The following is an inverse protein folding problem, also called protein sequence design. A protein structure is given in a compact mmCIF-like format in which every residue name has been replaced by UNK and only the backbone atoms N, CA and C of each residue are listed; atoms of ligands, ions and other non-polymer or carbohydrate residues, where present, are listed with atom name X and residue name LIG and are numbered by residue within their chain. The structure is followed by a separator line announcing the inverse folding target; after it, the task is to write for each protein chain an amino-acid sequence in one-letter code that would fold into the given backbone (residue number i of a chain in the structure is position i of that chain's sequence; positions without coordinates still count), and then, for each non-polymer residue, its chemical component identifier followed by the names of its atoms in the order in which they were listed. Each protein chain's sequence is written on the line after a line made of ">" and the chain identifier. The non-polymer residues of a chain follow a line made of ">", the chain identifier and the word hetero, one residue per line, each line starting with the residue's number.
data_IF_180396324127
#
_entry.id   IF_180396324127
#
_cell.length_a   1.000
_cell.length_b   1.000
_cell.length_c   1.000
_cell.angle_alpha   90.00
_cell.angle_beta   90.00
_cell.angle_gamma   90.00
#
_symmetry.space_group_name_H-M   'P 1'
#
loop_
_entity.id
_entity.type
_entity.pdbx_description
1 polymer ?
#
# COMPACT_ATOMS: atom_id res chain seq x y z
N UNK A 1 -16.28 -47.32 25.94
CA UNK A 1 -15.01 -46.82 26.29
C UNK A 1 -14.10 -47.07 24.54
N UNK A 2 -13.88 -46.67 24.04
CA UNK A 2 -12.85 -46.68 22.88
C UNK A 2 -12.23 -45.51 23.24
N UNK A 3 -10.85 -45.07 23.40
CA UNK A 3 -9.76 -44.42 23.55
C UNK A 3 -9.13 -44.37 21.72
N UNK A 4 -9.82 -43.74 20.81
CA UNK A 4 -8.83 -43.04 19.54
C UNK A 4 -7.44 -42.81 20.06
N UNK A 5 -6.42 -43.40 19.94
CA UNK A 5 -4.63 -42.44 19.79
C UNK A 5 -4.98 -41.16 18.64
N UNK A 6 -4.41 -40.02 19.17
CA UNK A 6 -4.02 -38.92 18.12
C UNK A 6 -2.57 -38.59 18.18
N UNK A 7 -1.81 -39.27 16.99
CA UNK A 7 -0.39 -39.18 16.63
C UNK A 7 -0.18 -37.22 16.08
N UNK A 8 0.90 -36.96 17.11
CA UNK A 8 0.93 -35.77 16.71
C UNK A 8 1.50 -35.16 15.20
N UNK A 9 0.89 -34.16 15.23
CA UNK A 9 0.99 -33.47 13.46
C UNK A 9 2.14 -32.91 13.68
N UNK A 10 3.13 -32.96 12.99
CA UNK A 10 4.52 -32.27 12.89
C UNK A 10 4.14 -30.54 13.05
N UNK A 11 4.72 -29.52 13.11
CA UNK A 11 4.46 -27.81 12.66
C UNK A 11 5.34 -27.88 11.30
N UNK A 12 4.70 -27.30 10.45
CA UNK A 12 4.92 -26.76 9.06
C UNK A 12 6.73 -26.35 9.49
N UNK A 13 7.25 -26.53 8.48
CA UNK A 13 8.78 -26.54 8.14
C UNK A 13 8.43 -24.46 7.60
N UNK A 14 9.14 -23.93 7.99
CA UNK A 14 8.80 -22.38 7.16
C UNK A 14 9.91 -22.73 5.44
N UNK A 15 8.74 -22.95 4.89
CA UNK A 15 10.42 -22.73 3.44
C UNK A 15 10.36 -21.42 2.75
N UNK A 16 11.46 -21.18 3.03
CA UNK A 16 12.05 -20.09 1.94
C UNK A 16 11.38 -19.91 0.66
N UNK A 17 10.52 -18.75 0.20
CA UNK A 17 10.19 -18.74 -1.16
C UNK A 17 11.13 -17.79 -1.59
N UNK A 18 11.75 -18.70 -2.80
CA UNK A 18 12.85 -17.54 -3.53
C UNK A 18 11.72 -16.34 -4.55
N UNK A 19 12.26 -15.89 -4.65
CA UNK A 19 12.00 -14.48 -5.07
C UNK A 19 11.25 -14.85 -6.59
N UNK A 20 10.02 -15.39 -6.79
CA UNK A 20 9.67 -15.78 -8.36
C UNK A 20 9.04 -14.72 -8.89
N UNK A 21 8.92 -13.34 -8.73
CA UNK A 21 8.22 -12.42 -9.26
C UNK A 21 9.71 -12.21 -10.09
N UNK A 22 9.95 -12.14 -11.47
CA UNK A 22 10.99 -11.46 -12.11
C UNK A 22 11.24 -10.10 -12.30
N UNK A 23 11.75 -9.50 -11.43
CA UNK A 23 12.45 -8.06 -11.55
C UNK A 23 12.96 -8.10 -12.19
N UNK A 24 12.72 -7.76 -13.72
CA UNK A 24 13.13 -7.13 -15.02
C UNK A 24 13.83 -5.96 -14.83
N UNK A 25 15.17 -5.96 -14.19
CA UNK A 25 15.40 -4.51 -14.89
C UNK A 25 15.64 -4.56 -16.03
N UNK A 26 15.45 -4.00 -17.91
CA UNK A 26 15.53 -4.26 -18.21
C UNK A 26 17.52 -3.64 -18.75
N UNK A 27 18.11 -4.75 -18.66
CA UNK A 27 19.13 -5.25 -19.23
C UNK A 27 19.29 -5.40 -20.76
N UNK A 28 18.80 -4.83 -21.79
CA UNK A 28 19.04 -5.42 -23.15
C UNK A 28 20.34 -4.96 -23.46
N UNK A 29 21.33 -6.11 -23.48
CA UNK A 29 22.16 -6.41 -24.56
C UNK A 29 22.41 -6.98 -24.78
N UNK A 30 22.05 -7.65 -25.94
CA UNK A 30 22.28 -8.56 -27.07
C UNK A 30 24.01 -9.15 -27.02
N UNK A 31 23.81 -10.63 -26.90
CA UNK A 31 24.60 -11.66 -27.77
C UNK A 31 25.91 -10.79 -27.95
N UNK A 32 27.00 -11.63 -28.45
CA UNK A 32 28.37 -12.08 -29.48
C UNK A 32 29.42 -13.25 -28.49
N UNK A 33 29.58 -14.40 -29.07
CA UNK A 33 30.70 -15.24 -28.83
C UNK A 33 31.55 -14.57 -29.44
N UNK A 34 32.86 -14.56 -28.84
CA UNK A 34 34.50 -14.64 -29.36
C UNK A 34 35.76 -14.77 -28.43
N UNK A 35 36.27 -15.73 -28.52
CA UNK A 35 37.62 -15.69 -27.40
C UNK A 35 38.30 -14.51 -27.60
N UNK A 36 38.67 -14.24 -26.66
CA UNK A 36 39.99 -13.88 -25.47
C UNK A 36 40.49 -13.69 -24.44
N UNK A 37 41.48 -15.19 -23.76
CA UNK A 37 41.23 -14.98 -22.39
C UNK A 37 42.60 -14.23 -22.47
N UNK A 38 43.31 -14.19 -23.51
CA UNK A 38 44.73 -13.11 -22.77
C UNK A 38 44.92 -11.60 -22.63
N UNK A 39 43.38 -10.87 -22.83
CA UNK A 39 43.15 -9.87 -22.44
C UNK A 39 42.66 -9.22 -20.94
N UNK A 40 42.06 -10.47 -20.87
CA UNK A 40 41.92 -10.64 -18.93
C UNK A 40 42.49 -10.51 -17.81
N UNK A 41 43.81 -11.27 -17.80
CA UNK A 41 45.06 -10.54 -17.11
C UNK A 41 45.49 -9.34 -16.81
N UNK A 42 45.46 -8.51 -17.47
CA UNK A 42 45.99 -7.49 -17.48
C UNK A 42 44.67 -6.28 -16.85
N UNK A 43 43.79 -6.24 -16.93
CA UNK A 43 42.24 -5.92 -16.46
C UNK A 43 41.76 -6.13 -15.34
N UNK A 44 42.53 -7.30 -14.64
CA UNK A 44 42.32 -7.87 -13.31
C UNK A 44 43.08 -7.12 -12.16
N UNK A 45 44.01 -6.70 -12.48
CA UNK A 45 44.89 -6.31 -12.05
C UNK A 45 45.07 -4.68 -11.71
N UNK A 46 44.60 -4.18 -12.77
CA UNK A 46 44.07 -2.41 -12.44
C UNK A 46 42.80 -2.68 -11.87
N UNK A 47 41.46 -3.46 -11.96
CA UNK A 47 40.37 -3.57 -11.26
C UNK A 47 40.68 -3.91 -9.37
N UNK A 48 41.67 -4.64 -9.16
CA UNK A 48 41.63 -4.85 -8.15
C UNK A 48 42.87 -3.81 -7.09
N UNK A 49 43.67 -2.51 -7.85
CA UNK A 49 43.88 -1.79 -7.20
C UNK A 49 42.88 -0.71 -7.13
N UNK A 50 42.02 -0.38 -8.12
CA UNK A 50 41.26 0.24 -8.11
C UNK A 50 40.12 0.04 -6.67
N UNK A 51 39.81 -1.21 -6.76
CA UNK A 51 38.93 -1.99 -5.58
C UNK A 51 39.47 -1.69 -4.16
N UNK A 52 40.53 -2.15 -4.23
CA UNK A 52 41.72 -2.02 -2.74
C UNK A 52 41.68 -0.32 -2.54
N UNK A 53 41.68 0.48 -3.54
CA UNK A 53 41.57 1.93 -3.09
C UNK A 53 40.26 3.05 -3.17
N UNK A 54 39.27 1.83 -3.14
CA UNK A 54 37.83 2.34 -3.16
C UNK A 54 37.27 2.01 -2.09
N UNK A 55 37.84 0.85 -1.45
CA UNK A 55 37.56 0.34 -0.52
C UNK A 55 38.17 0.57 1.16
N UNK A 56 39.55 1.40 0.65
CA UNK A 56 40.39 1.98 1.67
C UNK A 56 39.66 3.76 1.90
N UNK A 57 39.02 4.10 0.57
CA UNK A 57 38.22 5.52 0.35
C UNK A 57 36.85 5.48 1.36
N UNK A 58 35.89 4.49 1.04
CA UNK A 58 34.85 4.23 1.81
C UNK A 58 35.08 3.86 3.17
N UNK A 59 36.09 2.78 3.71
CA UNK A 59 36.16 2.67 5.54
C UNK A 59 36.78 4.36 5.96
N UNK A 60 37.25 5.47 4.96
CA UNK A 60 37.10 6.71 5.84
C UNK A 60 36.12 7.38 5.87
N UNK A 61 35.05 7.45 4.85
CA UNK A 61 33.78 7.38 4.80
C UNK A 61 33.09 7.50 5.71
N UNK A 62 33.11 5.83 5.88
CA UNK A 62 32.14 5.34 7.51
C UNK A 62 32.67 5.54 8.75
N UNK A 63 33.63 6.32 8.82
CA UNK A 63 33.85 6.96 10.45
C UNK A 63 34.13 7.87 10.45
N UNK A 64 32.82 8.81 9.41
CA UNK A 64 32.38 10.21 9.45
C UNK A 64 31.17 10.57 9.15
N UNK A 65 30.35 8.90 9.14
CA UNK A 65 28.63 9.28 9.00
C UNK A 65 28.14 8.97 10.50
N UNK A 66 28.12 9.50 11.78
CA UNK A 66 27.20 8.90 12.23
C UNK A 66 25.81 8.66 12.10
N UNK A 67 25.45 7.80 12.55
CA UNK A 67 23.73 6.86 12.14
C UNK A 67 22.90 8.11 12.35
N UNK A 68 22.31 8.36 10.46
CA UNK A 68 21.52 9.34 9.75
C UNK A 68 20.39 8.27 10.10
N UNK A 69 20.03 7.75 11.28
CA UNK A 69 18.43 7.22 11.12
C UNK A 69 17.48 8.46 11.54
N UNK A 70 16.86 7.85 9.79
CA UNK A 70 15.75 8.90 9.40
C UNK A 70 14.07 8.38 10.59
N UNK A 71 14.57 7.81 12.21
CA UNK A 71 13.45 7.73 12.78
C UNK A 71 12.23 8.78 12.97
N UNK A 72 11.27 9.03 11.77
CA UNK A 72 10.36 9.91 12.23
C UNK A 72 9.22 8.81 13.21
N UNK A 73 9.57 9.00 14.16
CA UNK A 73 9.34 8.69 15.48
C UNK A 73 7.91 10.01 16.08
N UNK A 74 6.77 9.22 15.98
CA UNK A 74 5.64 10.29 16.60
C UNK A 74 6.01 10.67 17.90
N UNK A 75 6.96 11.45 18.26
CA UNK A 75 7.21 12.17 18.98
C UNK A 75 6.15 13.59 19.04
N UNK A 76 5.86 13.35 20.02
CA UNK A 76 4.93 14.48 20.83
C UNK A 76 5.42 15.33 21.30
N UNK A 77 6.64 16.14 21.07
CA UNK A 77 6.65 17.75 21.14
C UNK A 77 5.56 18.43 20.91
N UNK A 78 4.64 18.63 22.12
CA UNK A 78 3.63 19.33 21.56
C UNK A 78 4.12 20.78 21.43
N UNK A 79 3.56 21.34 20.47
CA UNK A 79 3.64 22.06 19.88
C UNK A 79 2.54 23.66 20.44
N UNK A 80 2.10 23.39 21.49
CA UNK A 80 1.45 24.06 22.74
C UNK A 80 2.18 25.05 22.20
N UNK A 81 1.46 26.37 21.42
CA UNK A 81 0.86 27.58 21.59
C UNK A 81 2.35 28.46 20.94
N UNK A 82 2.24 28.36 19.63
CA UNK A 82 2.73 29.84 19.03
C UNK A 82 3.00 29.74 17.58
N UNK A 83 1.77 29.81 17.23
CA UNK A 83 1.38 30.47 15.79
C UNK A 83 1.19 32.29 16.15
N UNK A 84 2.06 32.61 16.25
CA UNK A 84 1.69 34.12 15.88
C UNK A 84 3.19 34.47 15.08
N UNK A 85 3.55 34.20 14.15
CA UNK A 85 4.45 34.38 12.99
C UNK A 85 3.92 35.68 12.57
N UNK A 86 3.82 36.86 12.14
CA UNK A 86 3.13 37.72 11.89
C UNK A 86 4.13 37.54 9.98
N UNK A 87 3.06 37.71 9.40
CA UNK A 87 3.91 37.61 7.94
C UNK A 87 3.02 39.28 7.51
N UNK A 88 3.77 40.51 7.94
CA UNK A 88 3.56 41.49 7.28
C UNK A 88 4.00 41.77 5.73
N UNK A 89 2.94 41.37 4.66
CA UNK A 89 3.14 41.98 3.62
C UNK A 89 1.97 42.82 3.95
N UNK A 90 2.58 44.76 2.85
CA UNK A 90 2.20 45.83 2.86
C UNK A 90 0.60 45.31 1.71
N UNK A 91 -0.35 45.59 2.37
CA UNK A 91 -1.38 46.31 1.51
C UNK A 91 -1.64 46.42 0.19
N UNK A 92 -2.28 45.66 -0.08
CA UNK A 92 -3.12 46.35 -1.76
C UNK A 92 -5.12 46.57 -0.65
N UNK A 93 -5.66 47.71 -0.54
CA UNK A 93 -7.29 47.61 -0.46
C UNK A 93 -8.05 47.35 -1.53
N UNK A 94 -9.56 46.88 -0.40
CA UNK A 94 -10.68 46.78 -1.17
C UNK A 94 -11.23 45.74 -2.33
N UNK A 95 -11.83 44.62 -1.60
CA UNK A 95 -13.36 44.30 -1.83
C UNK A 95 -13.45 43.17 -1.20
N UNK A 96 -13.37 42.77 -0.13
CA UNK A 96 -14.21 41.62 0.76
C UNK A 96 -14.78 41.96 1.49
N UNK A 97 -16.44 41.84 1.39
CA UNK A 97 -17.69 42.87 1.99
C UNK A 97 -17.56 41.82 3.44
N UNK A 98 -18.02 42.14 4.17
CA UNK A 98 -18.07 41.73 6.10
C UNK A 98 -18.64 40.42 6.04
N UNK A 99 -17.28 39.36 5.72
CA UNK A 99 -18.24 38.46 6.34
C UNK A 99 -18.30 38.51 8.19
N UNK A 100 -19.48 38.28 8.74
CA UNK A 100 -19.42 38.24 9.96
C UNK A 100 -18.89 37.34 10.56
N UNK A 101 -18.31 37.84 11.46
CA UNK A 101 -17.27 36.88 12.67
C UNK A 101 -18.23 35.90 13.41
N UNK A 102 -19.43 35.37 13.18
CA UNK A 102 -20.37 34.59 13.75
C UNK A 102 -19.73 33.11 14.32
N UNK A 103 -20.22 33.08 15.54
CA UNK A 103 -19.44 31.79 16.49
C UNK A 103 -19.51 30.49 15.92
N UNK A 104 -18.32 30.48 15.22
CA UNK A 104 -17.84 28.74 15.33
C UNK A 104 -16.46 28.58 14.70
N UNK A 105 -15.27 29.40 15.33
CA UNK A 105 -13.76 28.71 15.64
C UNK A 105 -13.52 28.05 16.51
N UNK A 106 -14.45 26.65 16.60
CA UNK A 106 -13.80 25.50 16.57
C UNK A 106 -12.65 24.49 15.93
N UNK A 107 -11.92 25.36 16.79
CA UNK A 107 -10.49 24.48 16.13
C UNK A 107 -10.56 22.87 15.79
N UNK A 108 -9.69 22.61 14.90
CA UNK A 108 -9.89 21.17 14.24
C UNK A 108 -9.80 20.47 15.37
N UNK A 109 -10.18 19.00 15.70
CA UNK A 109 -10.28 18.58 16.80
C UNK A 109 -9.76 16.87 16.13
N UNK A 110 -8.93 16.52 16.35
CA UNK A 110 -7.78 15.30 16.48
C UNK A 110 -9.15 14.06 16.68
N UNK A 111 -9.09 13.17 15.80
CA UNK A 111 -9.74 11.70 16.51
C UNK A 111 -8.93 11.21 17.79
N UNK A 112 -9.33 10.31 18.71
CA UNK A 112 -8.68 9.98 19.57
C UNK A 112 -8.01 8.55 19.55
N UNK A 113 -8.05 8.18 17.84
CA UNK A 113 -7.75 7.00 17.14
C UNK A 113 -7.07 7.38 15.86
N UNK A 114 -5.73 6.74 15.72
CA UNK A 114 -5.43 6.88 14.09
C UNK A 114 -6.15 5.99 13.33
N UNK A 115 -6.87 6.22 12.23
CA UNK A 115 -7.28 5.26 11.29
C UNK A 115 -6.70 4.83 10.39
N UNK A 116 -5.89 3.90 10.18
CA UNK A 116 -4.87 2.85 9.12
C UNK A 116 -6.07 2.14 8.20
N UNK A 117 -5.57 2.31 7.09
CA UNK A 117 -6.13 1.70 5.73
C UNK A 117 -4.75 0.69 5.12
N UNK A 118 -5.04 -0.79 5.21
CA UNK A 118 -3.87 -1.47 4.13
C UNK A 118 -4.00 -1.12 3.00
N UNK A 119 -3.13 -0.81 2.60
CA UNK A 119 -3.42 -0.91 1.15
C UNK A 119 -2.59 -1.73 0.08
N UNK A 120 -3.99 -2.95 0.46
CA UNK A 120 -3.83 -4.22 -0.86
C UNK A 120 -4.08 -4.05 -2.03
N UNK A 121 -3.16 -4.73 -2.82
CA UNK A 121 -2.87 -5.03 -3.77
C UNK A 121 -4.65 -5.48 -4.85
N UNK A 122 -5.17 -3.94 -5.62
CA UNK A 122 -6.46 -5.07 -6.40
C UNK A 122 -7.07 -4.78 -5.36
N UNK A 123 -7.48 -4.47 -4.46
CA UNK A 123 -8.32 -3.98 -3.42
C UNK A 123 -9.05 -2.68 -3.20
N UNK A 124 -8.83 -1.82 -4.38
CA UNK A 124 -9.41 -0.57 -4.83
C UNK A 124 -8.40 0.36 -3.97
N UNK A 125 -7.40 0.30 -2.97
CA UNK A 125 -6.97 1.41 -2.09
C UNK A 125 -6.39 2.80 -2.93
N UNK A 126 -6.34 2.49 -3.99
CA UNK A 126 -6.18 3.54 -4.98
C UNK A 126 -7.57 4.47 -4.59
N UNK A 127 -8.45 4.11 -5.20
CA UNK A 127 -9.85 5.06 -5.11
C UNK A 127 -10.29 5.24 -3.76
N UNK A 128 -10.08 4.61 -2.94
CA UNK A 128 -10.51 4.53 -1.48
C UNK A 128 -9.39 5.70 -1.27
N UNK A 129 -7.85 5.94 -1.47
CA UNK A 129 -7.24 6.91 -1.39
C UNK A 129 -7.38 8.26 -1.95
N UNK A 130 -7.75 8.09 -2.69
CA UNK A 130 -8.08 9.51 -3.73
C UNK A 130 -9.58 10.03 -3.25
N UNK A 131 -10.65 9.23 -2.99
CA UNK A 131 -12.26 9.70 -2.53
C UNK A 131 -11.82 10.20 -0.86
N UNK A 132 -11.08 9.38 -0.73
CA UNK A 132 -10.67 10.28 1.14
C UNK A 132 -9.79 11.29 0.80
N UNK A 133 -8.81 11.36 0.46
CA UNK A 133 -8.23 12.56 0.28
C UNK A 133 -9.10 13.94 -0.36
N UNK A 134 -9.89 13.67 -1.05
CA UNK A 134 -10.60 14.41 -1.76
C UNK A 134 -11.76 15.29 -1.10
N UNK A 135 -12.56 14.42 -0.11
CA UNK A 135 -13.51 14.75 0.98
C UNK A 135 -12.88 15.11 2.52
N UNK A 136 -11.77 14.10 2.98
CA UNK A 136 -11.53 14.12 4.34
C UNK A 136 -10.46 14.99 4.98
N UNK A 137 -10.28 15.98 6.10
CA UNK A 137 -8.91 16.45 6.20
C UNK A 137 -7.87 15.34 6.50
N UNK A 138 -6.89 15.93 6.85
CA UNK A 138 -5.69 15.12 7.34
C UNK A 138 -5.32 13.33 7.24
N UNK A 139 -6.05 13.21 5.90
CA UNK A 139 -5.79 11.73 5.07
C UNK A 139 -4.46 12.07 4.90
N UNK A 140 -3.02 11.10 4.57
CA UNK A 140 -2.53 10.31 4.34
C UNK A 140 -1.83 9.44 4.00
N UNK A 141 -1.23 9.01 2.71
CA UNK A 141 -0.71 7.94 2.18
C UNK A 141 -0.72 8.11 0.90
N UNK A 142 0.53 7.43 0.47
CA UNK A 142 1.86 7.39 -1.05
C UNK A 142 0.52 7.96 -2.47
N UNK A 143 -0.94 7.34 -2.06
CA UNK A 143 -1.24 7.97 -3.39
C UNK A 143 -2.84 8.66 -2.84
N UNK A 144 -2.50 9.61 -1.96
CA UNK A 144 -3.87 10.85 -1.73
C UNK A 144 -3.30 11.60 -0.65
N UNK A 145 -3.04 12.56 -0.32
CA UNK A 145 -2.40 13.41 0.81
C UNK A 145 -3.23 14.59 0.95
N UNK A 146 -3.89 15.15 1.33
CA UNK A 146 -5.22 15.78 1.40
C UNK A 146 -4.55 17.40 1.08
N UNK A 147 -3.47 17.57 1.99
CA UNK A 147 -3.60 19.06 1.64
C UNK A 147 -2.68 19.28 0.69
N UNK A 148 -1.75 18.48 -0.39
CA UNK A 148 -1.97 18.60 -2.01
C UNK A 148 -2.76 17.95 -3.03
N UNK A 149 -3.98 17.38 -2.80
CA UNK A 149 -4.90 16.39 -3.05
C UNK A 149 -5.45 17.31 -4.38
N UNK A 150 -5.90 18.69 -3.71
CA UNK A 150 -6.73 19.63 -4.48
C UNK A 150 -5.68 19.70 -6.14
N UNK A 151 -4.91 20.42 -6.21
CA UNK A 151 -4.02 20.63 -6.60
C UNK A 151 -3.29 19.39 -7.57
N UNK A 152 -2.97 18.33 -7.24
CA UNK A 152 -2.75 17.16 -7.80
C UNK A 152 -3.77 16.79 -8.62
N UNK A 153 -5.24 16.80 -7.86
CA UNK A 153 -6.62 16.48 -8.90
C UNK A 153 -6.88 17.20 -10.13
N UNK A 154 -6.67 18.86 -9.83
CA UNK A 154 -6.65 19.89 -10.88
C UNK A 154 -5.47 19.80 -11.72
N UNK A 155 -4.53 19.15 -11.93
CA UNK A 155 -3.84 19.02 -12.83
C UNK A 155 -4.12 17.78 -12.94
N UNK A 156 -4.57 16.61 -12.93
CA UNK A 156 -5.39 15.56 -13.63
C UNK A 156 -6.28 15.72 -14.53
N UNK A 157 -7.41 16.58 -13.97
CA UNK A 157 -7.85 16.55 -14.95
C UNK A 157 -7.64 17.24 -16.30
N UNK A 158 -6.86 18.62 -16.21
CA UNK A 158 -6.37 19.37 -16.85
C UNK A 158 -5.48 18.21 -18.04
N UNK A 159 -4.58 17.31 -17.27
CA UNK A 159 -3.70 16.16 -18.33
C UNK A 159 -4.75 15.55 -19.21
N UNK A 160 -6.32 15.22 -18.12
CA UNK A 160 -7.06 14.50 -19.16
C UNK A 160 -7.61 14.94 -20.41
N UNK A 161 -7.65 16.45 -20.10
CA UNK A 161 -8.35 17.21 -21.44
C UNK A 161 -7.08 17.16 -22.44
N UNK A 162 -5.71 17.65 -21.94
CA UNK A 162 -4.57 17.58 -22.54
C UNK A 162 -4.28 16.40 -23.20
N UNK A 163 -4.16 15.19 -22.52
CA UNK A 163 -3.61 13.72 -22.94
C UNK A 163 -4.85 13.54 -24.76
N UNK A 164 -5.86 14.15 -25.03
CA UNK A 164 -6.37 14.29 -25.90
C UNK A 164 -5.39 14.99 -27.08
N UNK A 165 -4.32 15.78 -26.59
CA UNK A 165 -3.86 16.59 -27.54
C UNK A 165 -1.84 16.34 -27.69
N UNK A 166 -1.39 16.01 -26.42
CA UNK A 166 -0.19 15.45 -26.31
C UNK A 166 0.39 14.78 -25.01
N UNK A 167 0.79 13.46 -25.62
CA UNK A 167 1.65 12.78 -24.17
C UNK A 167 2.47 13.77 -23.46
N UNK A 168 3.05 14.04 -22.63
CA UNK A 168 4.23 14.80 -21.84
C UNK A 168 4.09 14.61 -20.10
N UNK A 169 5.52 14.16 -19.71
CA UNK A 169 5.58 14.30 -18.49
C UNK A 169 5.05 14.25 -17.38
N UNK A 170 4.61 13.26 -16.19
CA UNK A 170 4.92 13.19 -14.85
C UNK A 170 5.47 13.90 -14.41
N UNK A 171 5.41 14.77 -13.07
CA UNK A 171 6.48 15.65 -12.64
C UNK A 171 5.85 14.58 -11.45
N UNK A 172 7.34 13.92 -11.33
CA UNK A 172 7.28 13.00 -9.89
C UNK A 172 7.20 13.89 -8.53
N UNK A 173 6.70 14.54 -8.11
CA UNK A 173 6.86 14.39 -6.63
C UNK A 173 6.89 13.90 -5.94
N UNK A 174 7.91 13.27 -6.07
CA UNK A 174 8.87 12.28 -4.48
C UNK A 174 8.73 12.41 -3.50
N UNK A 175 8.01 13.71 -3.01
CA UNK A 175 8.27 13.36 -1.66
C UNK A 175 7.08 12.63 -0.97
N UNK A 176 7.00 12.27 -0.21
CA UNK A 176 6.51 11.54 1.00
C UNK A 176 6.40 12.42 2.35
N UNK A 177 4.95 13.41 2.28
CA UNK A 177 5.04 14.20 2.77
C UNK A 177 4.56 13.96 4.05
N UNK A 178 4.06 12.66 4.70
CA UNK A 178 3.97 12.23 5.60
C UNK A 178 5.31 11.68 6.63
N UNK A 179 6.42 11.44 5.69
CA UNK A 179 7.24 11.32 6.48
C UNK A 179 8.07 12.86 6.59
N UNK A 180 7.97 13.69 6.20
CA UNK A 180 8.39 15.07 6.71
C UNK A 180 7.53 15.89 7.65
N UNK A 181 5.89 15.29 7.57
CA UNK A 181 4.93 15.93 8.65
C UNK A 181 4.90 14.79 9.93
N UNK A 182 5.04 13.73 9.74
CA UNK A 182 4.33 12.91 11.05
C UNK A 182 3.29 12.30 10.84
N UNK A 183 3.02 11.08 11.41
CA UNK A 183 1.82 10.39 11.15
C UNK A 183 0.84 11.14 12.92
N UNK A 184 1.68 11.54 13.48
CA UNK A 184 0.59 12.67 14.75
C UNK A 184 -0.31 13.72 13.57
N UNK A 185 0.56 13.79 12.84
CA UNK A 185 -0.31 14.85 12.25
C UNK A 185 -1.75 14.52 11.02
N UNK A 186 -1.81 13.18 11.38
CA UNK A 186 -2.37 12.20 10.10
C UNK A 186 -3.93 11.87 11.25
N UNK A 187 -5.42 11.72 10.39
CA UNK A 187 -6.29 10.98 11.18
C UNK A 187 -6.66 9.96 10.60
N UNK A 188 -5.94 9.78 9.06
CA UNK A 188 -6.47 8.48 8.85
C UNK A 188 -5.04 8.11 7.55
N UNK A 189 -4.42 6.76 7.97
CA UNK A 189 -3.53 6.86 6.98
C UNK A 189 -3.23 5.59 6.02
N UNK A 190 -3.02 5.17 4.39
CA UNK A 190 -2.99 4.74 3.49
C UNK A 190 -1.97 4.40 3.31
N UNK A 191 -1.21 3.14 3.10
CA UNK A 191 0.34 3.41 3.10
C UNK A 191 0.19 1.74 2.32
N UNK A 192 0.65 1.86 1.04
CA UNK A 192 1.25 0.78 0.13
C UNK A 192 2.58 0.00 0.72
N UNK A 193 2.82 0.22 2.14
CA UNK A 193 3.92 -0.23 2.16
C UNK A 193 3.81 -2.05 2.36
N UNK A 194 5.35 -2.40 3.37
CA UNK A 194 5.30 -3.85 3.78
C UNK A 194 4.63 -4.19 5.25
N UNK A 195 4.26 -5.34 5.73
CA UNK A 195 3.30 -4.77 6.82
C UNK A 195 4.22 -4.67 8.30
N UNK A 196 5.49 -4.58 8.47
CA UNK A 196 6.58 -4.20 8.89
C UNK A 196 6.43 -2.85 9.40
N UNK A 197 5.84 -1.99 8.30
CA UNK A 197 6.07 -0.78 8.31
C UNK A 197 5.26 0.07 9.46
N UNK A 198 3.92 -0.83 9.62
CA UNK A 198 2.93 -0.42 10.40
C UNK A 198 3.36 -0.77 12.26
N UNK A 199 3.99 -1.77 11.95
CA UNK A 199 4.82 -1.93 13.63
C UNK A 199 5.52 -1.68 13.80
N UNK A 200 6.78 -0.92 12.91
CA UNK A 200 7.57 0.10 13.26
C UNK A 200 7.03 1.05 13.56
N UNK A 201 5.82 2.22 12.84
CA UNK A 201 5.50 3.43 13.33
C UNK A 201 4.41 3.26 14.51
N UNK A 202 3.62 2.10 14.80
CA UNK A 202 2.52 2.48 15.25
C UNK A 202 2.26 1.24 16.17
N UNK A 203 3.14 0.29 16.54
CA UNK A 203 3.43 -1.09 17.52
C UNK A 203 3.18 -1.00 18.65
N UNK A 204 3.67 0.41 19.36
CA UNK A 204 4.07 0.35 20.69
C UNK A 204 3.59 1.75 21.10
N UNK A 205 2.97 2.05 22.06
CA UNK A 205 2.75 3.49 22.38
C UNK A 205 3.95 4.35 22.45
N UNK A 206 5.03 4.29 22.53
CA UNK A 206 6.29 5.00 22.62
C UNK A 206 6.59 5.06 21.54
N UNK A 207 6.21 4.71 20.17
CA UNK A 207 6.37 5.18 18.45
C UNK A 207 5.26 5.93 18.44
N UNK A 208 4.27 6.04 18.76
CA UNK A 208 3.11 6.52 18.80
C UNK A 208 2.02 6.15 20.05
N UNK A 209 1.31 7.79 20.22
CA UNK A 209 0.91 7.62 21.49
C UNK A 209 -0.55 7.18 21.49
N UNK A 210 -1.03 7.49 19.91
CA UNK A 210 -2.04 7.27 19.68
C UNK A 210 -2.46 5.68 19.10
N UNK A 211 -3.64 5.21 19.16
CA UNK A 211 -3.45 3.88 19.30
C UNK A 211 -3.94 3.62 17.86
N UNK A 212 -3.93 2.88 16.44
CA UNK A 212 -3.82 2.43 15.33
C UNK A 212 -4.97 1.37 15.01
N UNK A 213 -6.41 2.20 14.58
CA UNK A 213 -7.28 1.10 14.05
C UNK A 213 -6.79 1.04 13.14
N UNK A 214 -6.75 -0.05 12.54
CA UNK A 214 -5.66 -0.67 11.08
C UNK A 214 -7.11 -1.40 9.94
N UNK A 215 -7.90 -1.04 9.11
CA UNK A 215 -8.14 -1.73 8.46
C UNK A 215 -7.91 -2.24 7.34
N UNK A 216 -8.46 -3.49 7.18
CA UNK A 216 -8.31 -4.38 5.95
C UNK A 216 -9.30 -4.65 5.23
N UNK A 217 -9.07 -3.93 3.52
CA UNK A 217 -10.04 -4.05 2.90
C UNK A 217 -10.31 -5.78 2.22
N UNK A 218 -10.90 -6.20 2.52
CA UNK A 218 -11.25 -7.76 2.15
C UNK A 218 -11.92 -7.62 1.23
N UNK A 219 -11.62 -9.12 0.26
CA UNK A 219 -11.96 -9.26 -1.10
C UNK A 219 -12.29 -10.84 -1.11
N UNK A 220 -12.99 -10.91 -2.13
CA UNK A 220 -13.60 -12.36 -2.78
C UNK A 220 -11.91 -13.33 -2.85
N UNK A 221 -11.54 -14.01 -2.47
CA UNK A 221 -9.99 -14.96 -2.95
C UNK A 221 -10.07 -14.94 -4.53
N UNK A 222 -11.63 -15.49 -5.31
CA UNK A 222 -11.18 -15.53 -6.49
C UNK A 222 -11.39 -14.25 -8.07
N UNK A 223 -12.14 -13.60 -7.18
CA UNK A 223 -12.11 -12.24 -7.79
C UNK A 223 -10.64 -11.10 -7.53
N UNK A 224 -10.11 -11.65 -6.30
CA UNK A 224 -8.77 -11.24 -6.21
C UNK A 224 -7.53 -11.68 -7.12
N UNK A 225 -7.39 -12.98 -7.06
CA UNK A 225 -6.90 -13.95 -7.90
C UNK A 225 -7.07 -13.28 -9.20
N UNK A 226 -8.14 -13.17 -9.81
CA UNK A 226 -8.42 -13.28 -10.94
C UNK A 226 -7.87 -11.23 -11.43
N UNK A 227 -8.30 -10.73 -10.44
CA UNK A 227 -7.52 -9.10 -10.48
C UNK A 227 -6.35 -8.64 -10.76
N UNK A 228 -5.68 -9.89 -10.17
CA UNK A 228 -3.91 -9.80 -9.42
C UNK A 228 -4.01 -10.37 -10.90
N UNK A 229 -4.01 -11.58 -11.51
CA UNK A 229 -3.88 -12.12 -12.64
C UNK A 229 -3.90 -10.94 -14.04
N UNK A 230 -5.02 -10.78 -14.28
CA UNK A 230 -5.35 -9.66 -14.72
C UNK A 230 -4.41 -8.20 -14.92
N UNK A 231 -4.02 -8.05 -13.91
CA UNK A 231 -2.68 -7.12 -14.40
C UNK A 231 -1.25 -7.46 -14.53
N UNK A 232 -0.85 -8.70 -13.96
CA UNK A 232 -0.22 -9.28 -14.24
C UNK A 232 0.20 -9.67 -15.52
N UNK A 233 -0.33 -10.49 -16.44
CA UNK A 233 -0.39 -10.58 -17.78
C UNK A 233 -0.63 -9.34 -18.50
N UNK A 234 -1.27 -8.07 -18.35
CA UNK A 234 -1.20 -7.05 -19.32
C UNK A 234 0.34 -6.12 -19.27
N UNK A 235 0.98 -6.72 -18.07
CA UNK A 235 2.58 -6.27 -17.66
C UNK A 235 3.63 -7.56 -18.76
N UNK A 236 2.69 -8.98 -18.68
CA UNK A 236 3.48 -9.90 -19.14
C UNK A 236 4.55 -10.35 -18.05
N UNK A 237 4.12 -10.35 -17.48
CA UNK A 237 4.69 -10.95 -15.91
C UNK A 237 4.25 -12.87 -15.66
N UNK A 238 2.73 -12.54 -16.32
CA UNK A 238 2.39 -14.23 -15.67
C UNK A 238 1.10 -14.38 -17.07
N UNK A 239 1.31 -15.76 -17.38
CA UNK A 239 0.29 -16.12 -18.46
C UNK A 239 -1.41 -16.31 -17.52
N UNK A 240 -1.93 -15.95 -18.64
CA UNK A 240 -3.26 -16.02 -18.14
C UNK A 240 -3.88 -17.89 -17.45
N UNK A 241 -4.51 -18.25 -16.90
CA UNK A 241 -4.71 -19.16 -15.34
C UNK A 241 -6.03 -20.16 -16.98
N UNK A 242 -5.36 -21.37 -16.69
CA UNK A 242 -5.65 -22.09 -17.55
C UNK A 242 -6.79 -23.55 -16.98
N UNK A 243 -7.75 -23.37 -16.89
CA UNK A 243 -8.57 -24.43 -16.37
C UNK A 243 -8.49 -26.02 -16.89
N UNK A 244 -7.69 -25.96 -18.02
CA UNK A 244 -7.66 -27.45 -18.95
C UNK A 244 -6.59 -28.39 -18.29
N UNK A 245 -5.61 -27.58 -17.61
CA UNK A 245 -4.22 -28.49 -17.33
C UNK A 245 -4.86 -28.95 -15.95
N UNK A 246 -3.92 -30.06 -15.46
CA UNK A 246 -4.65 -31.01 -14.51
C UNK A 246 -4.17 -29.99 -12.93
N UNK A 247 -4.70 -30.63 -11.77
CA UNK A 247 -4.89 -29.72 -11.05
C UNK A 247 -3.81 -29.49 -10.20
N UNK A 248 -2.17 -30.06 -10.11
CA UNK A 248 -0.62 -29.54 -9.60
C UNK A 248 -0.65 -28.05 -10.54
N UNK A 249 -0.56 -28.82 -11.81
CA UNK A 249 -0.36 -27.39 -12.81
C UNK A 249 -1.10 -26.06 -12.51
N UNK A 250 -2.28 -26.01 -12.23
CA UNK A 250 -3.33 -24.54 -12.04
C UNK A 250 -2.61 -24.35 -10.68
N UNK A 251 -3.01 -25.13 -9.42
CA UNK A 251 -2.37 -24.40 -8.33
C UNK A 251 -1.06 -23.85 -8.30
N UNK A 252 0.12 -24.60 -8.80
CA UNK A 252 1.79 -23.78 -9.68
C UNK A 252 1.39 -22.37 -10.54
N UNK A 253 0.23 -22.29 -11.08
CA UNK A 253 -0.28 -20.67 -11.74
C UNK A 253 -0.53 -20.15 -10.55
N UNK A 254 -1.87 -20.56 -10.05
CA UNK A 254 -2.19 -19.82 -8.70
C UNK A 254 -0.89 -19.33 -7.58
N UNK A 255 -0.22 -19.97 -7.36
CA UNK A 255 0.70 -19.40 -6.85
C UNK A 255 1.69 -18.62 -7.45
N UNK A 256 2.07 -18.97 -8.93
CA UNK A 256 2.95 -17.73 -9.50
C UNK A 256 2.13 -16.40 -9.86
N UNK A 257 0.70 -16.65 -9.27
CA UNK A 257 -0.08 -15.26 -9.61
C UNK A 257 -0.32 -14.69 -8.17
N UNK A 258 0.08 -14.97 -6.50
CA UNK A 258 0.00 -14.61 -5.67
C UNK A 258 1.24 -14.45 -5.16
N UNK A 259 2.16 -15.26 -5.45
CA UNK A 259 3.36 -15.21 -4.60
C UNK A 259 4.46 -13.94 -5.30
N UNK A 260 4.20 -13.49 -5.90
CA UNK A 260 4.81 -11.93 -6.81
C UNK A 260 4.21 -11.34 -5.05
N UNK A 261 5.29 -11.23 -4.19
CA UNK A 261 5.79 -10.54 -2.98
C UNK A 261 5.53 -9.32 -2.80
N UNK A 262 5.52 -8.24 -4.39
CA UNK A 262 4.75 -6.95 -4.36
C UNK A 262 3.31 -6.72 -4.21
N UNK A 263 2.75 -7.60 -3.95
CA UNK A 263 0.79 -7.44 -3.55
C UNK A 263 0.25 -8.47 -2.46
N UNK A 264 1.12 -8.95 -1.99
CA UNK A 264 0.16 -10.46 -1.55
C UNK A 264 0.92 -10.34 0.26
N UNK A 265 2.19 -11.18 0.96
CA UNK A 265 3.09 -11.43 1.93
C UNK A 265 3.83 -9.75 2.17
N UNK A 266 3.85 -9.05 1.17
CA UNK A 266 4.86 -8.03 1.55
C UNK A 266 3.82 -7.08 2.45
N UNK A 267 2.24 -6.99 2.60
CA UNK A 267 1.42 -5.82 2.97
C UNK A 267 1.18 -6.41 4.00
N UNK A 268 0.77 -7.61 4.09
CA UNK A 268 0.01 -8.05 5.29
C UNK A 268 0.30 -9.43 5.62
N UNK A 269 0.22 -9.55 6.96
CA UNK A 269 0.83 -10.51 8.03
C UNK A 269 0.20 -10.83 9.20
N UNK A 270 -0.16 -12.26 9.52
CA UNK A 270 -1.05 -12.55 10.76
C UNK A 270 -0.56 -11.74 12.00
N UNK A 271 0.81 -11.92 12.23
CA UNK A 271 1.39 -10.91 13.47
C UNK A 271 0.95 -9.54 13.36
N UNK A 272 0.11 -8.77 13.09
CA UNK A 272 -0.35 -7.46 12.43
C UNK A 272 -1.60 -7.74 14.00
N UNK A 273 -2.07 -9.23 14.05
CA UNK A 273 -3.89 -9.49 14.73
C UNK A 273 -2.97 -9.18 16.03
N UNK A 274 -2.20 -9.85 17.12
CA UNK A 274 -2.00 -10.37 17.90
C UNK A 274 -0.52 -10.09 18.27
N UNK A 275 0.41 -9.48 17.48
CA UNK A 275 1.73 -9.14 18.08
C UNK A 275 2.11 -7.76 18.22
N UNK A 276 1.13 -6.92 18.35
CA UNK A 276 1.34 -5.41 18.74
C UNK A 276 0.42 -4.75 19.60
N UNK A 277 0.46 -4.33 20.79
CA UNK A 277 -0.71 -3.54 21.68
C UNK A 277 -1.16 -2.67 21.23
N UNK A 278 -0.75 -1.47 20.40
CA UNK A 278 -1.07 -0.61 19.72
C UNK A 278 -1.99 -0.52 18.63
N UNK A 279 -1.82 -1.64 17.77
CA UNK A 279 -2.66 -1.81 16.80
C UNK A 279 -3.88 -3.12 16.38
N UNK A 280 -4.99 -2.56 16.58
CA UNK A 280 -5.99 -3.29 16.28
C UNK A 280 -7.09 -3.12 14.81
N UNK A 281 -6.81 -4.67 14.34
CA UNK A 281 -7.82 -4.72 13.38
C UNK A 281 -8.77 -4.84 13.11
N UNK A 282 -8.98 -4.14 11.78
CA UNK A 282 -10.79 -4.44 11.50
C UNK A 282 -10.58 -4.87 9.96
N UNK A 283 -11.84 -5.53 9.64
CA UNK A 283 -12.34 -5.35 8.42
C UNK A 283 -13.40 -4.90 7.26
N UNK A 284 -13.69 -4.73 5.98
CA UNK A 284 -14.65 -4.54 5.21
C UNK A 284 -14.52 -5.25 3.93
N UNK A 285 -15.83 -5.68 3.56
CA UNK A 285 -15.69 -6.26 2.60
C UNK A 285 -15.99 -4.66 1.55
N UNK A 286 -14.78 -4.70 0.56
CA UNK A 286 -14.30 -3.79 -0.73
C UNK A 286 -15.53 -3.96 -1.92
N UNK A 287 -16.57 -5.11 -1.86
CA UNK A 287 -17.25 -5.41 -2.62
C UNK A 287 -18.46 -5.92 -2.15
N UNK A 288 -19.96 -5.33 -2.78
CA UNK A 288 -19.56 -4.34 -4.26
C UNK A 288 -19.48 -2.90 -4.22
N UNK A 289 -19.62 -2.11 -3.72
CA UNK A 289 -19.29 -1.09 -3.54
C UNK A 289 -17.80 -0.31 -3.07
N UNK A 290 -16.84 -0.16 -3.10
CA UNK A 290 -15.68 0.00 -2.51
C UNK A 290 -15.83 1.94 -1.62
N UNK A 291 -16.82 2.46 -1.85
CA UNK A 291 -17.35 3.63 -1.57
C UNK A 291 -18.03 3.55 -0.18
N UNK A 292 -18.45 2.75 -0.10
CA UNK A 292 -19.42 2.54 1.64
C UNK A 292 -18.30 2.32 2.35
N UNK A 293 -17.05 1.75 2.22
CA UNK A 293 -16.14 2.41 3.44
C UNK A 293 -16.06 3.57 3.46
N UNK A 294 -15.36 4.50 2.29
CA UNK A 294 -15.25 5.97 2.17
C UNK A 294 -16.46 6.70 2.81
N UNK A 295 -17.80 6.25 2.95
CA UNK A 295 -18.94 7.14 3.55
C UNK A 295 -18.99 6.36 5.15
N UNK A 296 -18.70 5.31 5.12
CA UNK A 296 -18.70 4.82 6.66
C UNK A 296 -17.36 6.14 7.76
N UNK A 297 -16.03 6.38 7.10
CA UNK A 297 -14.81 7.18 7.67
C UNK A 297 -15.58 8.74 7.22
N UNK A 298 -16.43 9.16 6.11
CA UNK A 298 -16.89 10.53 6.58
C UNK A 298 -18.15 10.65 7.87
N UNK A 299 -17.93 9.79 8.65
CA UNK A 299 -18.93 9.42 9.83
C UNK A 299 -17.77 9.69 11.37
N UNK A 300 -16.92 9.66 10.86
CA UNK A 300 -15.47 9.40 11.50
C UNK A 300 -14.43 10.94 11.79
N UNK A 301 -14.12 11.26 10.52
CA UNK A 301 -13.24 12.04 10.12
C UNK A 301 -13.43 13.23 9.93
N UNK A 302 -13.07 14.42 10.55
CA UNK A 302 -13.45 16.13 9.60
C UNK A 302 -13.48 15.75 8.06
N UNK A 303 -14.81 16.41 7.62
CA UNK A 303 -14.47 16.77 5.99
C UNK A 303 -13.94 18.18 5.54
N UNK A 304 -13.19 18.08 4.35
CA UNK A 304 -12.82 18.96 3.90
C UNK A 304 -13.60 20.80 3.89
N UNK A 305 -13.11 21.47 3.75
CA UNK A 305 -13.44 23.06 3.83
C UNK A 305 -13.81 22.90 2.23
N UNK A 306 -12.70 22.33 1.46
CA UNK A 306 -12.67 22.41 -0.01
C UNK A 306 -13.01 20.97 -0.61
N UNK A 307 -14.33 20.52 -0.87
CA UNK A 307 -14.10 18.96 -1.24
C UNK A 307 -14.01 18.93 -2.66
N UNK A 308 -13.81 18.26 -3.64
CA UNK A 308 -13.05 18.35 -4.58
C UNK A 308 -14.09 16.76 -5.23
N UNK A 309 -14.12 16.69 -6.61
CA UNK A 309 -15.02 15.22 -7.22
C UNK A 309 -13.19 14.26 -7.48
N UNK A 310 -13.23 13.62 -6.83
CA UNK A 310 -12.05 12.41 -7.33
C UNK A 310 -11.79 12.41 -8.79
N UNK A 311 -10.76 12.82 -9.62
CA UNK A 311 -10.24 12.34 -10.72
C UNK A 311 -10.31 10.92 -10.90
N UNK A 312 -11.24 9.42 -11.42
CA UNK A 312 -10.54 8.12 -11.47
C UNK A 312 -9.55 8.26 -12.47
N UNK A 313 -8.72 7.11 -12.06
CA UNK A 313 -7.82 6.77 -13.11
C UNK A 313 -7.84 4.97 -12.79
N UNK A 314 -8.43 4.65 -14.22
CA UNK A 314 -8.63 3.18 -14.42
C UNK A 314 -7.10 2.52 -14.58
N UNK A 315 -6.17 1.53 -13.46
CA UNK A 315 -5.08 1.47 -13.59
C UNK A 315 -4.99 -0.22 -13.85
N UNK A 316 -6.02 -0.83 -14.44
CA UNK A 316 -6.12 -1.99 -15.33
C UNK A 316 -6.96 -1.66 -16.49
N UNK A 317 -6.33 -2.98 -17.18
CA UNK A 317 -7.68 -3.23 -17.81
C UNK A 317 -9.09 -3.50 -17.21
N UNK A 318 -10.28 -3.33 -18.37
CA UNK A 318 -11.63 -3.72 -17.60
C UNK A 318 -11.88 -5.28 -17.64
N UNK A 319 -12.40 -5.99 -16.64
CA UNK A 319 -12.67 -7.54 -16.91
C UNK A 319 -13.11 -8.14 -17.58
N UNK A 320 -13.08 -9.61 -18.17
CA UNK A 320 -13.88 -9.64 -19.22
C UNK A 320 -14.45 -11.24 -18.39
N UNK A 321 -15.31 -11.49 -18.02
CA UNK A 321 -15.43 -12.56 -16.75
C UNK A 321 -16.33 -13.77 -17.52
N UNK A 322 -16.53 -13.29 -18.81
CA UNK A 322 -17.22 -14.73 -20.06
C UNK A 322 -15.69 -14.81 -20.62
N UNK A 323 -14.65 -14.60 -20.13
CA UNK A 323 -13.58 -14.93 -21.46
C UNK A 323 -12.60 -16.16 -20.14
N UNK A 324 -12.87 -16.07 -18.87
CA UNK A 324 -12.32 -16.27 -17.77
C UNK A 324 -12.30 -17.65 -17.55
N UNK A 325 -11.94 -18.69 -17.88
CA UNK A 325 -12.22 -19.92 -17.36
C UNK A 325 -13.01 -20.68 -15.65
N UNK A 326 -12.25 -19.58 -15.56
CA UNK A 326 -12.59 -20.24 -13.90
C UNK A 326 -14.17 -19.88 -13.30
N UNK A 327 -14.65 -19.05 -13.92
CA UNK A 327 -15.99 -18.84 -13.40
C UNK A 327 -17.11 -20.15 -14.27
N UNK A 328 -16.85 -21.14 -15.44
CA UNK A 328 -17.39 -22.26 -15.38
C UNK A 328 -17.19 -22.99 -14.90
N UNK A 329 -15.93 -23.46 -13.89
CA UNK A 329 -15.31 -24.90 -13.28
C UNK A 329 -15.80 -24.65 -11.48
N UNK A 330 -16.99 -24.64 -11.14
CA UNK A 330 -17.61 -23.90 -9.70
C UNK A 330 -17.03 -24.85 -8.84
N UNK A 331 -16.54 -26.53 -9.26
CA UNK A 331 -15.51 -27.24 -8.31
C UNK A 331 -14.14 -27.02 -8.22
N UNK A 332 -13.69 -26.91 -9.27
CA UNK A 332 -11.97 -26.00 -9.51
C UNK A 332 -12.30 -24.98 -8.30
N UNK A 333 -12.88 -23.68 -8.77
CA UNK A 333 -12.57 -22.38 -8.22
C UNK A 333 -12.88 -22.36 -6.70
N UNK A 334 -13.75 -23.27 -5.86
CA UNK A 334 -14.11 -23.86 -4.47
C UNK A 334 -12.74 -24.02 -4.11
N UNK A 335 -12.16 -25.32 -5.15
CA UNK A 335 -11.10 -26.02 -4.21
C UNK A 335 -9.41 -24.99 -4.37
N UNK A 336 -9.81 -24.15 -5.50
CA UNK A 336 -8.65 -22.86 -5.74
C UNK A 336 -9.02 -21.72 -4.31
N UNK A 337 -10.23 -21.73 -4.03
CA UNK A 337 -10.59 -20.70 -3.09
C UNK A 337 -10.09 -21.00 -1.52
N UNK A 338 -10.42 -22.61 -1.57
CA UNK A 338 -9.47 -23.23 -0.23
C UNK A 338 -8.65 -23.26 -0.13
N UNK A 339 -7.50 -23.61 -1.15
CA UNK A 339 -6.26 -23.78 -1.15
C UNK A 339 -5.81 -22.38 -1.26
N UNK A 340 -6.12 -21.15 -1.54
CA UNK A 340 -5.80 -19.66 -0.90
C UNK A 340 -6.29 -18.71 0.32
N UNK A 341 -7.30 -19.36 0.69
CA UNK A 341 -7.72 -19.23 2.47
C UNK A 341 -6.57 -20.11 3.32
N UNK A 342 -6.15 -21.09 2.98
CA UNK A 342 -5.34 -21.59 3.75
C UNK A 342 -3.73 -21.81 3.87
N UNK A 343 -3.19 -20.90 2.82
CA UNK A 343 -2.00 -20.46 2.26
C UNK A 343 -1.69 -18.99 2.35
N UNK A 344 -2.44 -18.22 2.25
CA UNK A 344 -2.33 -16.95 2.75
C UNK A 344 -2.73 -16.02 4.07
N UNK A 345 -2.16 -15.67 4.28
CA UNK A 345 -2.16 -15.04 5.93
C UNK A 345 -3.71 -13.71 5.48
N UNK A 346 -3.47 -13.03 4.59
CA UNK A 346 -4.40 -12.14 4.11
C UNK A 346 -5.68 -12.66 4.19
N UNK A 347 -6.03 -13.36 3.52
CA UNK A 347 -6.89 -14.58 2.62
C UNK A 347 -7.82 -15.26 3.77
N UNK A 348 -6.79 -15.91 4.55
CA UNK A 348 -7.27 -17.01 5.79
C UNK A 348 -8.03 -15.30 7.25
N UNK A 349 -7.45 -14.25 7.18
CA UNK A 349 -7.67 -13.46 8.04
C UNK A 349 -8.80 -13.05 7.56
N UNK A 350 -9.03 -12.02 6.53
CA UNK A 350 -10.54 -12.01 5.80
C UNK A 350 -11.28 -13.05 5.95
N UNK A 351 -11.20 -13.87 5.91
CA UNK A 351 -12.49 -15.18 6.05
C UNK A 351 -12.86 -15.28 7.05
N UNK A 352 -12.50 -15.52 7.98
CA UNK A 352 -12.39 -15.05 9.59
C UNK A 352 -12.93 -13.99 10.33
N UNK A 353 -12.55 -12.95 9.58
CA UNK A 353 -12.78 -11.12 10.31
C UNK A 353 -14.80 -10.97 9.11
N UNK A 354 -14.62 -11.28 8.17
CA UNK A 354 -16.28 -10.81 7.63
C UNK A 354 -16.88 -12.13 8.32
N UNK A 355 -18.46 -11.22 8.45
CA UNK A 355 -19.46 -11.80 9.34
C UNK A 355 -19.02 -11.80 11.04
N UNK A 356 -17.77 -11.26 11.55
CA UNK A 356 -17.37 -10.93 12.75
C UNK A 356 -17.54 -10.12 13.58
N UNK A 357 -17.66 -9.44 14.98
CA UNK A 357 -17.45 -8.22 15.52
C UNK A 357 -16.72 -7.47 15.08
N UNK A 358 -15.39 -7.46 14.42
CA UNK A 358 -14.38 -6.52 13.56
C UNK A 358 -14.76 -6.17 12.19
N UNK A 359 -15.90 -6.65 11.67
CA UNK A 359 -16.26 -6.19 10.35
C UNK A 359 -16.73 -5.04 10.35
N UNK A 360 -16.41 -3.39 9.71
CA UNK A 360 -17.06 -2.45 9.81
C UNK A 360 -18.22 -2.34 9.62
N UNK A 361 -18.78 -2.56 8.73
CA UNK A 361 -19.94 -2.70 7.67
C UNK A 361 -21.11 -3.51 7.81
N UNK A 362 -21.07 -4.60 8.93
CA UNK A 362 -22.12 -5.68 9.42
C UNK A 362 -23.27 -5.21 9.46
N UNK A 363 -24.01 -3.64 9.38
CA UNK A 363 -25.04 -2.99 9.92
C UNK A 363 -25.75 -2.03 9.58
N UNK A 364 -25.08 -1.48 8.51
CA UNK A 364 -25.16 -0.53 7.50
C UNK A 364 -26.47 -0.63 6.51
#
# INVERSE_FOLDING_TARGET
>A
MMMSNLLPLDPPQEVNHDDGCRDNHHDSTKKNNLTTTSRWLHRYKIALVISLSMNLLLANLLLSSGPTDGEALCRSESMANNETAVLSSEQTPELYGGVTTDETTQGYKHAPVIYGHIHMAKTAGTTIAGEMASRLERVCGNKGYSLFFYQQNERRRRQEELEQEFPLLNPILNLQPQLAIGFENCDWVSEETRWENWATHFGTKEKCPFPLELHVPCKDPIEHLMSMQNYLHNNKEVEPLDCALNETAVFDQVRAILDCKRFTDGRFNSKLEHGYENIHLKCFDVSPDPLAYVRFMETKLQKRRLVVDYVFRPMNSPRDKTKECIWQHDALRERIREFIITNYDYHNYCSRCLGSSDELLLSS
#
